data_IF_700253531609
#
_entry.id   IF_700253531609
#
_cell.length_a   1.000
_cell.length_b   1.000
_cell.length_c   1.000
_cell.angle_alpha   90.00
_cell.angle_beta   90.00
_cell.angle_gamma   90.00
#
_symmetry.space_group_name_H-M   'P 1'
#
loop_
_entity.id
_entity.type
_entity.pdbx_description
1 polymer ?
#
# COMPACT_ATOMS: atom_id res chain seq x y z
N UNK A 1 -24.27 7.84 -7.75
CA UNK A 1 -24.81 9.08 -6.55
C UNK A 1 -25.10 9.33 -8.15
N UNK A 2 -24.76 10.44 -8.95
CA UNK A 2 -25.22 11.37 -9.79
C UNK A 2 -26.01 10.85 -10.96
N UNK A 3 -26.07 9.14 -11.28
CA UNK A 3 -27.50 8.78 -12.32
C UNK A 3 -28.19 8.76 -11.26
N UNK A 4 -28.88 9.43 -10.53
CA UNK A 4 -29.63 8.89 -9.46
C UNK A 4 -30.36 7.54 -8.68
N UNK A 5 -29.41 6.56 -8.66
CA UNK A 5 -29.33 4.99 -8.45
C UNK A 5 -29.39 4.71 -7.07
N UNK A 6 -29.06 5.88 -6.20
CA UNK A 6 -28.75 5.92 -4.93
C UNK A 6 -29.12 6.88 -4.37
N UNK A 7 -30.35 6.46 -3.04
CA UNK A 7 -31.13 7.00 -2.06
C UNK A 7 -30.05 7.50 -1.08
N UNK A 8 -30.16 8.73 -0.54
CA UNK A 8 -29.11 9.27 0.64
C UNK A 8 -29.62 8.68 1.93
N UNK A 9 -28.68 8.16 2.42
CA UNK A 9 -29.02 7.19 4.14
C UNK A 9 -28.83 8.72 5.20
N UNK A 10 -29.65 8.67 6.45
CA UNK A 10 -29.35 9.31 7.24
C UNK A 10 -29.86 8.86 8.52
N UNK A 11 -30.14 8.89 9.57
CA UNK A 11 -30.45 8.77 10.97
C UNK A 11 -31.75 8.22 11.01
N UNK A 12 -32.57 8.96 9.87
CA UNK A 12 -34.26 8.44 10.21
C UNK A 12 -34.53 7.61 9.33
N UNK A 13 -33.86 7.20 8.42
CA UNK A 13 -33.50 5.70 7.10
C UNK A 13 -32.86 4.65 7.91
N UNK A 14 -31.58 4.91 8.47
CA UNK A 14 -30.12 4.36 8.71
C UNK A 14 -30.25 4.66 10.39
N UNK A 15 -30.78 4.50 11.71
CA UNK A 15 -30.25 4.53 12.75
C UNK A 15 -28.80 4.30 13.06
N UNK A 16 -28.41 3.43 12.56
CA UNK A 16 -26.89 2.38 12.59
C UNK A 16 -25.70 3.42 12.10
N UNK A 17 -26.12 4.39 11.44
CA UNK A 17 -25.39 5.51 11.34
C UNK A 17 -24.63 6.17 12.04
N UNK A 18 -25.44 5.89 12.90
CA UNK A 18 -24.69 6.77 14.55
C UNK A 18 -23.80 6.19 15.38
N UNK A 19 -23.49 4.68 15.06
CA UNK A 19 -22.49 3.99 15.55
C UNK A 19 -21.09 3.97 14.63
N UNK A 20 -21.22 4.91 13.84
CA UNK A 20 -20.16 4.91 12.65
C UNK A 20 -19.07 5.54 13.37
N UNK A 21 -17.73 5.56 12.93
CA UNK A 21 -17.14 6.84 13.40
C UNK A 21 -17.52 7.77 12.36
N UNK A 22 -16.93 9.02 12.36
CA UNK A 22 -17.26 10.18 12.00
C UNK A 22 -16.16 10.33 10.21
N UNK A 23 -15.37 9.69 10.93
CA UNK A 23 -13.94 9.50 9.95
C UNK A 23 -14.59 8.40 8.58
N UNK A 24 -14.91 7.44 9.44
CA UNK A 24 -15.42 6.93 8.49
C UNK A 24 -16.36 6.84 7.59
N UNK A 25 -17.88 7.80 8.07
CA UNK A 25 -19.07 8.46 7.36
C UNK A 25 -18.73 9.17 6.34
N UNK A 26 -17.07 9.78 6.03
CA UNK A 26 -16.59 10.64 5.34
C UNK A 26 -16.65 9.72 3.98
N UNK A 27 -16.02 8.70 4.27
CA UNK A 27 -15.54 7.43 2.86
C UNK A 27 -17.24 7.23 2.18
N UNK A 28 -18.14 7.12 3.21
CA UNK A 28 -19.41 6.74 2.15
C UNK A 28 -20.41 8.15 1.71
N UNK A 29 -19.80 9.53 2.16
CA UNK A 29 -20.48 10.48 1.80
C UNK A 29 -19.83 11.10 0.64
N UNK A 30 -21.13 11.49 -0.54
CA UNK A 30 -20.67 11.86 -1.63
C UNK A 30 -20.64 13.88 -1.49
N UNK A 31 -18.99 13.91 -1.88
CA UNK A 31 -18.87 15.33 -1.88
C UNK A 31 -19.12 16.59 -1.96
N UNK A 32 -20.12 16.01 -3.17
CA UNK A 32 -21.05 17.28 -3.96
C UNK A 32 -22.02 17.90 -3.31
N UNK A 33 -22.86 17.16 -2.14
CA UNK A 33 -24.25 17.02 -1.72
C UNK A 33 -23.99 17.26 -0.47
N UNK A 34 -22.56 16.55 -0.17
CA UNK A 34 -22.99 15.70 1.41
C UNK A 34 -23.55 14.90 2.29
N UNK A 35 -24.35 13.94 0.95
CA UNK A 35 -25.15 13.44 2.50
C UNK A 35 -24.16 11.55 1.98
N UNK A 36 -24.38 10.78 3.25
CA UNK A 36 -24.03 9.69 2.30
C UNK A 36 -24.68 8.73 1.67
N UNK A 37 -24.19 7.83 1.07
CA UNK A 37 -24.50 7.14 0.14
C UNK A 37 -24.31 5.72 0.71
N UNK A 38 -23.22 5.09 1.43
CA UNK A 38 -22.92 4.21 1.39
C UNK A 38 -22.41 3.79 3.64
N UNK A 39 -23.14 2.73 3.53
CA UNK A 39 -21.98 1.90 5.21
C UNK A 39 -20.60 1.88 4.75
N UNK A 40 -19.69 2.25 5.09
CA UNK A 40 -18.30 1.31 4.99
C UNK A 40 -18.09 0.28 5.70
N UNK A 41 -17.74 -0.91 5.90
CA UNK A 41 -17.90 -2.08 6.15
C UNK A 41 -16.15 -2.48 7.17
N UNK A 42 -14.94 -2.01 5.91
CA UNK A 42 -13.77 -1.89 6.71
C UNK A 42 -13.06 -0.81 5.89
N UNK A 43 -11.49 -0.36 6.75
CA UNK A 43 -10.73 0.29 6.01
C UNK A 43 -9.50 -1.05 5.88
N UNK A 44 -9.02 -0.14 4.62
CA UNK A 44 -7.59 -0.93 4.29
C UNK A 44 -6.32 -0.08 4.24
N UNK A 45 -5.43 -0.63 5.21
CA UNK A 45 -3.68 0.06 5.15
C UNK A 45 -2.97 -0.60 4.37
N UNK A 46 -2.21 0.51 3.77
CA UNK A 46 -1.39 0.09 2.64
C UNK A 46 -0.05 0.08 3.46
N UNK A 47 0.94 -0.52 3.12
CA UNK A 47 2.28 -0.81 4.04
C UNK A 47 3.13 -2.08 3.15
N UNK A 48 4.23 -1.74 4.12
CA UNK A 48 5.80 -2.60 3.87
C UNK A 48 5.29 -3.94 4.78
N UNK A 49 5.15 -4.95 4.18
CA UNK A 49 5.02 -6.73 4.88
C UNK A 49 6.10 -7.05 5.22
N UNK A 50 6.84 -7.56 6.13
CA UNK A 50 8.04 -7.71 6.66
C UNK A 50 8.17 -9.45 6.79
N UNK A 51 8.85 -10.10 6.09
CA UNK A 51 8.74 -11.60 6.36
C UNK A 51 10.06 -11.70 7.48
N UNK A 52 9.66 -11.71 9.00
CA UNK A 52 9.99 -11.65 9.40
C UNK A 52 11.25 -12.73 10.10
N UNK A 53 11.00 -13.70 9.98
CA UNK A 53 11.56 -15.40 9.49
C UNK A 53 12.85 -15.04 8.76
N UNK A 54 12.51 -14.37 7.60
CA UNK A 54 13.43 -14.23 6.90
C UNK A 54 14.70 -13.13 7.08
N UNK A 55 14.06 -11.80 8.15
CA UNK A 55 15.05 -11.30 8.45
C UNK A 55 15.97 -11.56 9.29
N UNK A 56 15.46 -12.51 10.24
CA UNK A 56 16.30 -13.78 11.43
C UNK A 56 17.03 -14.10 10.72
N UNK A 57 17.02 -14.96 10.11
CA UNK A 57 17.55 -15.94 9.14
C UNK A 57 18.84 -15.28 8.29
N UNK A 58 18.37 -14.08 7.80
CA UNK A 58 19.44 -13.29 7.10
C UNK A 58 20.15 -12.46 8.40
N UNK A 59 20.30 -12.68 9.46
CA UNK A 59 20.69 -11.72 10.56
C UNK A 59 20.75 -10.30 10.50
N UNK A 60 19.58 -9.98 9.41
CA UNK A 60 18.95 -8.33 9.90
C UNK A 60 17.81 -7.61 10.55
N UNK A 61 17.76 -6.43 10.99
CA UNK A 61 16.59 -6.41 11.39
C UNK A 61 15.76 -5.33 10.34
N UNK A 62 14.73 -4.88 10.14
CA UNK A 62 13.52 -4.78 9.80
C UNK A 62 13.53 -3.26 9.82
N UNK A 63 13.89 -2.50 8.70
CA UNK A 63 14.29 -0.68 8.83
C UNK A 63 12.85 -0.02 8.82
N UNK A 64 13.54 1.50 9.74
CA UNK A 64 12.87 1.70 10.04
C UNK A 64 12.69 3.61 9.26
N UNK A 65 14.13 3.54 8.34
CA UNK A 65 13.87 4.73 7.43
C UNK A 65 14.89 4.10 6.32
N UNK A 66 14.47 5.20 5.17
CA UNK A 66 14.91 5.09 3.90
C UNK A 66 16.49 4.71 3.93
N UNK A 67 17.07 4.97 4.42
CA UNK A 67 18.51 4.82 4.29
C UNK A 67 18.77 3.36 4.74
N UNK A 68 18.07 3.03 5.73
CA UNK A 68 18.04 1.52 6.88
C UNK A 68 17.50 0.57 5.53
N UNK A 69 16.38 1.04 4.96
CA UNK A 69 15.84 -0.01 3.98
C UNK A 69 16.61 -0.24 2.93
N UNK A 70 17.43 0.73 2.36
CA UNK A 70 18.18 0.64 1.42
C UNK A 70 19.63 -0.72 1.24
N UNK A 71 19.77 0.29 3.08
CA UNK A 71 21.01 -0.86 3.43
C UNK A 71 20.45 -2.04 3.36
N UNK A 72 19.84 -2.96 3.83
CA UNK A 72 18.53 -3.95 4.75
C UNK A 72 18.87 -4.64 2.75
N UNK A 73 17.67 -4.00 2.67
CA UNK A 73 18.05 -4.22 0.50
C UNK A 73 19.24 -5.15 -0.13
N UNK A 74 20.40 -3.90 -0.10
CA UNK A 74 21.56 -4.84 -0.44
C UNK A 74 21.96 -5.88 0.27
N UNK A 75 21.95 -5.94 2.02
CA UNK A 75 22.73 -6.64 2.28
C UNK A 75 21.47 -8.11 1.94
N UNK A 76 20.03 -8.03 1.71
CA UNK A 76 19.35 -9.42 1.33
C UNK A 76 19.74 -9.84 -0.21
N UNK A 77 19.95 -9.04 -1.11
CA UNK A 77 20.43 -9.32 -2.34
C UNK A 77 21.49 -9.89 -2.47
N UNK A 78 23.03 -9.55 -1.46
CA UNK A 78 23.97 -10.03 -1.67
C UNK A 78 24.42 -11.59 -0.91
N UNK A 79 22.79 -11.95 -0.24
CA UNK A 79 22.64 -12.80 0.45
C UNK A 79 21.58 -14.16 -0.67
N UNK A 80 21.29 -13.26 -2.06
CA UNK A 80 20.57 -14.38 -2.41
C UNK A 80 19.22 -14.11 -2.25
N UNK A 81 18.65 -13.35 -1.58
CA UNK A 81 17.29 -12.74 -0.98
C UNK A 81 16.70 -11.79 -1.80
N UNK A 82 15.25 -12.26 -2.14
CA UNK A 82 14.65 -10.90 -2.73
C UNK A 82 14.24 -9.95 -1.66
N UNK A 83 14.72 -8.53 -2.05
CA UNK A 83 14.47 -7.39 -0.88
C UNK A 83 12.77 -7.41 -1.06
N UNK A 84 12.48 -7.14 -2.12
CA UNK A 84 11.04 -6.93 -2.67
C UNK A 84 10.56 -7.60 -3.47
N UNK A 85 9.17 -8.90 -3.20
CA UNK A 85 8.45 -9.33 -4.12
C UNK A 85 7.64 -8.68 -4.99
N UNK A 86 7.28 -7.60 -4.94
CA UNK A 86 6.53 -6.84 -5.65
C UNK A 86 7.33 -7.17 -7.44
N UNK A 87 5.93 -6.95 -8.24
CA UNK A 87 6.28 -6.64 -9.87
C UNK A 87 5.33 -5.66 -10.31
N UNK A 88 5.60 -5.40 -11.70
CA UNK A 88 4.79 -4.50 -12.17
C UNK A 88 3.80 -5.21 -12.99
N UNK A 89 3.11 -6.23 -13.17
CA UNK A 89 2.55 -6.88 -13.93
C UNK A 89 1.26 -6.70 -14.05
N UNK A 90 0.59 -6.27 -12.64
CA UNK A 90 -1.05 -5.64 -12.70
C UNK A 90 -0.81 -4.68 -12.18
N UNK A 91 -1.50 -3.80 -12.67
CA UNK A 91 -1.65 -1.95 -13.14
C UNK A 91 -2.18 -1.14 -11.55
N UNK A 92 -3.47 -2.12 -10.72
CA UNK A 92 -3.86 -1.97 -9.64
C UNK A 92 -2.81 -1.77 -8.48
N UNK A 93 -1.84 -2.92 -8.99
CA UNK A 93 -0.71 -2.89 -7.66
C UNK A 93 0.65 -2.06 -7.99
N UNK A 94 0.59 -1.76 -9.46
CA UNK A 94 1.50 -0.90 -9.40
C UNK A 94 0.95 0.53 -8.91
N UNK A 95 -0.09 1.11 -9.04
CA UNK A 95 -0.28 2.78 -8.08
C UNK A 95 -0.08 1.85 -6.61
N UNK A 96 -0.09 1.12 -6.31
CA UNK A 96 -0.37 0.35 -4.74
C UNK A 96 1.44 0.85 -4.11
N UNK A 97 2.23 0.34 -5.28
CA UNK A 97 3.46 0.50 -4.79
C UNK A 97 4.05 2.15 -4.76
N UNK A 98 3.67 2.70 -5.99
CA UNK A 98 4.05 3.78 -6.04
C UNK A 98 3.57 4.42 -4.87
N UNK A 99 2.56 4.46 -4.28
CA UNK A 99 1.89 5.78 -2.92
C UNK A 99 2.56 4.77 -1.78
N UNK A 100 3.01 3.68 -2.02
CA UNK A 100 3.36 3.31 -0.42
C UNK A 100 4.76 4.13 -0.14
N UNK A 101 5.30 3.90 -1.50
CA UNK A 101 6.79 4.88 -1.26
C UNK A 101 7.29 6.15 -1.54
N UNK A 102 6.03 6.50 -2.26
CA UNK A 102 5.97 8.13 -2.12
C UNK A 102 5.41 9.09 -1.39
N UNK A 103 3.89 8.52 -0.99
CA UNK A 103 3.07 8.99 0.04
C UNK A 103 3.76 9.76 1.40
N UNK A 104 4.90 8.74 2.16
CA UNK A 104 5.01 9.14 3.12
C UNK A 104 6.32 11.09 2.97
N UNK A 105 6.89 10.95 1.79
CA UNK A 105 7.67 12.20 1.60
C UNK A 105 7.14 13.26 1.10
N UNK A 106 5.93 13.19 0.48
CA UNK A 106 4.88 13.85 -0.18
C UNK A 106 4.35 14.64 0.87
N UNK A 107 3.97 14.31 2.32
CA UNK A 107 3.27 14.69 3.24
C UNK A 107 1.51 14.96 2.49
N UNK A 108 0.39 15.22 3.53
CA UNK A 108 -0.30 15.90 3.24
C UNK A 108 -0.80 17.27 2.84
N UNK A 109 0.43 17.88 3.10
CA UNK A 109 0.16 19.72 2.03
C UNK A 109 0.08 19.56 0.56
N UNK A 110 1.25 18.24 0.04
CA UNK A 110 1.17 17.89 -1.03
C UNK A 110 -0.33 17.73 -1.87
N UNK A 111 -0.87 16.75 -0.94
CA UNK A 111 -2.25 16.65 -1.45
C UNK A 111 -3.02 17.26 -1.71
N UNK A 112 -3.30 17.95 -0.32
CA UNK A 112 -3.66 19.55 -0.47
C UNK A 112 -3.96 20.54 -1.39
N UNK A 113 -2.76 20.53 -1.88
CA UNK A 113 -2.23 21.64 -2.55
C UNK A 113 -2.92 21.29 -4.51
N UNK A 114 -2.46 19.87 -4.72
CA UNK A 114 -2.79 19.21 -6.26
C UNK A 114 -4.48 19.38 -6.14
N UNK A 115 -4.87 18.95 -4.99
CA UNK A 115 -6.95 18.81 -5.48
C UNK A 115 -6.99 19.88 -5.34
N UNK A 116 -6.29 21.24 -4.78
CA UNK A 116 -6.61 22.75 -4.65
C UNK A 116 -6.47 23.05 -6.06
N UNK A 117 -6.16 22.56 -6.70
CA UNK A 117 -5.11 22.75 -8.08
C UNK A 117 -4.24 23.95 -7.93
N UNK A 118 -3.19 24.13 -7.03
CA UNK A 118 -2.31 24.84 -6.37
C UNK A 118 -1.20 24.52 -6.81
N UNK A 119 -1.00 23.08 -7.24
CA UNK A 119 0.27 22.37 -7.66
C UNK A 119 -0.44 21.35 -9.13
N UNK A 120 0.66 21.08 -9.93
CA UNK A 120 0.52 19.57 -10.79
C UNK A 120 1.54 18.92 -10.35
N UNK A 121 1.27 17.51 -10.83
CA UNK A 121 2.37 16.05 -10.91
C UNK A 121 3.82 16.99 -11.34
N UNK A 122 4.08 17.55 -11.90
CA UNK A 122 4.91 18.38 -12.18
C UNK A 122 6.16 19.06 -11.04
N UNK A 123 5.69 19.11 -10.02
CA UNK A 123 5.93 19.47 -8.41
C UNK A 123 7.41 19.13 -8.35
N UNK A 124 8.67 19.68 -7.91
CA UNK A 124 9.47 19.23 -7.77
C UNK A 124 9.94 18.06 -6.34
N UNK A 125 8.57 18.17 -5.67
CA UNK A 125 8.19 17.36 -4.70
C UNK A 125 8.06 15.75 -5.05
N UNK A 126 6.76 16.06 -5.60
CA UNK A 126 6.64 14.71 -6.77
C UNK A 126 7.63 14.29 -7.33
N UNK A 127 8.26 14.49 -8.20
CA UNK A 127 9.19 14.46 -9.10
C UNK A 127 10.63 13.70 -8.34
N UNK A 128 10.99 14.58 -6.82
CA UNK A 128 11.76 13.78 -6.03
C UNK A 128 11.22 12.56 -6.40
N UNK A 129 10.34 12.43 -5.30
CA UNK A 129 9.94 10.90 -4.83
C UNK A 129 9.25 9.77 -5.83
N UNK A 130 9.37 10.35 -6.86
CA UNK A 130 9.45 9.33 -8.27
C UNK A 130 10.90 9.00 -8.62
N UNK A 131 11.77 9.89 -8.30
CA UNK A 131 13.12 9.49 -8.27
C UNK A 131 13.24 8.31 -7.47
N UNK A 132 13.10 8.21 -5.97
CA UNK A 132 13.53 7.30 -4.80
C UNK A 132 13.03 5.81 -5.31
N UNK A 133 11.73 6.04 -6.24
CA UNK A 133 11.38 4.56 -7.09
C UNK A 133 12.48 3.83 -7.76
N UNK A 134 12.78 4.77 -8.66
CA UNK A 134 14.35 4.31 -9.55
C UNK A 134 15.26 3.77 -9.17
N UNK A 135 15.67 4.15 -7.73
CA UNK A 135 16.87 3.24 -6.76
C UNK A 135 15.88 1.98 -6.16
N UNK A 136 14.99 1.59 -6.31
CA UNK A 136 13.91 0.69 -6.05
C UNK A 136 14.31 -0.73 -7.05
N UNK A 137 14.49 -0.33 -8.30
CA UNK A 137 14.96 -1.16 -9.51
C UNK A 137 15.89 -2.32 -9.30
N UNK A 138 16.80 -2.11 -8.90
CA UNK A 138 17.75 -2.96 -8.38
C UNK A 138 17.26 -3.75 -7.17
N UNK A 139 16.39 -3.62 -6.25
CA UNK A 139 15.75 -4.26 -5.51
C UNK A 139 14.44 -5.30 -5.31
N UNK A 140 14.10 -4.85 -7.06
CA UNK A 140 12.98 -6.02 -7.25
C UNK A 140 13.51 -7.19 -7.96
N UNK A 141 12.78 -8.60 -7.57
CA UNK A 141 12.83 -9.58 -8.40
C UNK A 141 13.19 -9.57 -9.93
N UNK A 142 14.59 -10.85 -10.79
CA UNK A 142 14.38 -10.65 -11.70
C UNK A 142 12.89 -10.99 -12.81
N UNK A 143 12.94 -9.63 -13.64
CA UNK A 143 11.76 -9.91 -14.85
C UNK A 143 10.53 -9.04 -13.70
N UNK A 144 10.77 -8.82 -13.09
CA UNK A 144 9.62 -7.89 -11.92
C UNK A 144 8.77 -7.44 -12.79
N UNK A 145 8.87 -6.84 -14.13
CA UNK A 145 8.49 -5.92 -15.16
C UNK A 145 6.83 -7.10 -15.69
N UNK A 146 7.04 -8.55 -15.64
CA UNK A 146 6.01 -9.27 -15.88
C UNK A 146 5.46 -10.29 -14.93
N UNK A 147 6.20 -9.98 -13.26
CA UNK A 147 5.18 -10.06 -12.48
C UNK A 147 4.02 -9.64 -11.95
N UNK A 148 3.09 -10.68 -11.88
CA UNK A 148 2.09 -9.98 -11.24
C UNK A 148 1.59 -9.91 -9.64
N UNK A 149 0.80 -9.62 -9.20
CA UNK A 149 0.19 -9.13 -7.65
C UNK A 149 0.40 -10.80 -6.97
N UNK A 150 -0.66 -12.14 -8.08
CA UNK A 150 -0.53 -13.32 -6.96
C UNK A 150 1.28 -13.82 -7.00
N UNK A 151 1.75 -13.84 -8.21
CA UNK A 151 2.82 -14.29 -8.14
C UNK A 151 3.87 -13.62 -7.03
N UNK A 152 3.88 -12.28 -6.80
CA UNK A 152 4.47 -11.44 -5.98
C UNK A 152 4.36 -11.91 -4.30
N UNK A 153 2.31 -12.32 -4.14
CA UNK A 153 2.61 -12.94 -3.01
C UNK A 153 2.92 -14.15 -2.69
N UNK A 154 2.84 -14.90 -3.66
CA UNK A 154 3.79 -16.14 -3.68
C UNK A 154 5.17 -15.94 -3.21
N UNK A 155 5.97 -15.21 -4.21
CA UNK A 155 7.05 -15.10 -3.54
C UNK A 155 7.58 -14.61 -2.16
N UNK A 156 6.90 -13.88 -1.76
CA UNK A 156 6.62 -13.45 0.37
C UNK A 156 6.13 -14.66 0.76
N UNK A 157 5.21 -14.77 0.64
CA UNK A 157 4.77 -16.49 1.16
C UNK A 157 5.57 -17.26 1.67
N UNK A 158 6.18 -17.33 0.58
CA UNK A 158 7.01 -18.53 0.67
C UNK A 158 8.53 -18.22 0.52
N UNK A 159 8.77 -17.03 1.64
CA UNK A 159 9.94 -16.54 2.02
C UNK A 159 11.65 -16.12 0.55
N UNK A 160 10.67 -16.19 0.06
CA UNK A 160 11.80 -16.13 -1.14
C UNK A 160 11.70 -14.51 -1.21
N UNK A 161 11.12 -13.71 -0.87
CA UNK A 161 11.43 -12.25 -0.31
C UNK A 161 11.02 -11.93 0.72
N UNK A 162 11.99 -11.20 1.13
CA UNK A 162 11.43 -10.74 2.83
C UNK A 162 10.75 -9.51 2.77
N UNK A 163 10.09 -8.79 1.96
CA UNK A 163 9.32 -7.68 2.27
C UNK A 163 8.45 -7.66 0.75
N UNK A 164 7.15 -7.12 1.10
CA UNK A 164 6.21 -6.67 0.19
C UNK A 164 5.18 -5.57 0.46
N UNK A 165 5.83 -4.75 -0.64
CA UNK A 165 4.50 -3.39 -0.90
C UNK A 165 3.44 -3.91 -1.20
N UNK A 166 2.24 -3.96 -0.20
CA UNK A 166 0.79 -4.41 -0.25
C UNK A 166 -0.22 -3.68 0.87
N UNK A 167 -1.50 -4.72 0.77
CA UNK A 167 -2.44 -4.08 1.29
C UNK A 167 -2.74 -5.55 2.78
N UNK A 168 -3.27 -4.37 3.88
CA UNK A 168 -3.69 -5.37 5.21
C UNK A 168 -4.87 -6.19 4.20
N UNK A 169 -5.63 -6.60 3.26
CA UNK A 169 -6.55 -7.46 3.11
C UNK A 169 -6.09 -8.52 2.18
N UNK A 170 -4.84 -9.13 2.02
CA UNK A 170 -3.83 -9.98 1.87
C UNK A 170 -3.64 -10.70 3.24
N UNK A 171 -3.85 -10.48 4.37
CA UNK A 171 -3.07 -11.29 5.88
C UNK A 171 -3.91 -11.92 6.04
N UNK A 172 -5.24 -12.10 5.51
CA UNK A 172 -5.89 -13.64 5.88
C UNK A 172 -5.52 -14.52 4.65
N UNK A 173 -5.26 -14.88 3.91
CA UNK A 173 -5.54 -14.96 3.05
C UNK A 173 -3.78 -15.76 2.62
N UNK A 174 -3.11 -14.78 2.94
CA UNK A 174 -1.47 -15.29 3.65
C UNK A 174 -1.19 -16.16 4.96
N UNK A 175 -2.29 -15.86 5.55
CA UNK A 175 -1.93 -17.21 6.93
C UNK A 175 -2.88 -17.94 6.64
N UNK A 176 -4.17 -17.71 5.74
CA UNK A 176 -4.28 -18.90 5.07
C UNK A 176 -3.43 -20.32 4.20
N UNK A 177 -3.09 -19.24 3.41
CA UNK A 177 -1.53 -20.30 2.44
C UNK A 177 -0.39 -20.72 3.46
N UNK A 178 -0.06 -19.99 4.25
CA UNK A 178 1.05 -20.57 5.21
C UNK A 178 0.75 -20.16 6.78
N UNK A 179 -0.06 -21.02 7.43
CA UNK A 179 -0.68 -20.80 8.81
C UNK A 179 0.72 -20.47 9.80
N UNK A 180 2.26 -21.19 9.29
CA UNK A 180 3.34 -20.54 10.05
C UNK A 180 4.04 -19.54 9.56
N UNK A 181 3.41 -18.39 8.63
CA UNK A 181 3.91 -16.94 8.42
C UNK A 181 4.04 -16.40 9.25
N UNK A 182 5.39 -15.57 9.92
CA UNK A 182 5.41 -14.84 10.68
C UNK A 182 6.00 -13.32 10.14
N UNK A 183 4.67 -12.81 9.82
CA UNK A 183 4.58 -11.29 8.78
C UNK A 183 4.11 -10.51 10.10
N UNK A 184 4.64 -8.91 9.99
CA UNK A 184 4.33 -7.58 10.41
C UNK A 184 3.49 -6.86 8.91
#
# INVERSE_FOLDING_TARGET
VKAGYFEPQDLTTVPSLANQPADALVAGTYRADKKVYSLPFASQTLGLFINKDVFTKAGLTPPTTWDEFITVSKALKDKGIYPLANGMGTSWFNEMFVAIFTNPFLGQDFVRDLTSGKTTFKDPRYVAALGMLLELRDYMPPGFEGIDYDTAGQLFISGKAAMLAGGSFDIASYRTQNPAINMD
#
